data_IF_781707397752
#
_entry.id   IF_781707397752
#
_cell.length_a   1.000
_cell.length_b   1.000
_cell.length_c   1.000
_cell.angle_alpha   90.00
_cell.angle_beta   90.00
_cell.angle_gamma   90.00
#
_symmetry.space_group_name_H-M   'P 1'
#
loop_
_entity.id
_entity.type
_entity.pdbx_description
1 polymer ?
#
# COMPACT_ATOMS: atom_id res chain seq x y z
N UNK A 1 -18.36 -15.66 -7.27
CA UNK A 1 -18.47 -15.69 -6.90
C UNK A 1 -18.70 -14.82 -6.53
N UNK A 2 -18.80 -14.25 -5.70
CA UNK A 2 -18.74 -13.36 -4.89
C UNK A 2 -17.72 -12.30 -5.58
N UNK A 3 -16.93 -12.43 -5.60
CA UNK A 3 -15.91 -11.89 -6.02
C UNK A 3 -16.10 -10.58 -6.86
N UNK A 4 -17.40 -10.59 -7.33
CA UNK A 4 -17.82 -9.98 -8.41
C UNK A 4 -18.46 -8.89 -7.81
N UNK A 5 -18.43 -8.46 -6.92
CA UNK A 5 -19.18 -7.58 -6.47
C UNK A 5 -18.16 -7.19 -5.21
N UNK A 6 -16.10 -6.83 -5.78
CA UNK A 6 -15.22 -6.49 -5.20
C UNK A 6 -15.56 -4.70 -5.26
N UNK A 7 -15.54 -4.15 -4.27
CA UNK A 7 -15.73 -2.83 -4.29
C UNK A 7 -14.63 -1.91 -4.99
N UNK A 8 -14.16 -0.94 -5.32
CA UNK A 8 -13.33 -0.01 -5.73
C UNK A 8 -11.93 0.05 -4.38
N UNK A 9 -12.89 0.34 -3.85
CA UNK A 9 -11.41 0.26 -2.33
C UNK A 9 -10.60 -1.40 -2.56
N UNK A 10 -11.58 -2.53 -2.43
CA UNK A 10 -10.96 -3.71 -2.99
C UNK A 10 -9.98 -4.00 -4.06
N UNK A 11 -10.44 -3.30 -4.82
CA UNK A 11 -9.78 -3.22 -5.88
C UNK A 11 -8.38 -2.68 -5.94
N UNK A 12 -8.70 -1.09 -5.20
CA UNK A 12 -7.27 -0.84 -4.62
C UNK A 12 -6.61 -1.02 -3.79
N UNK A 13 -6.93 -2.28 -2.90
CA UNK A 13 -5.86 -2.52 -1.89
C UNK A 13 -5.39 -3.55 -2.54
N UNK A 14 -6.07 -4.21 -3.59
CA UNK A 14 -5.04 -5.44 -4.24
C UNK A 14 -4.05 -5.21 -4.91
N UNK A 15 -4.13 -4.10 -5.59
CA UNK A 15 -3.34 -3.18 -6.61
C UNK A 15 -2.00 -2.53 -5.88
N UNK A 16 -2.29 -2.30 -4.57
CA UNK A 16 -1.62 -1.41 -3.83
C UNK A 16 -0.74 -3.29 -3.08
N UNK A 17 -1.20 -3.84 -2.72
CA UNK A 17 -0.67 -5.20 -2.28
C UNK A 17 0.37 -5.42 -3.10
N UNK A 18 -0.18 -5.59 -4.22
CA UNK A 18 0.79 -6.82 -5.08
C UNK A 18 1.75 -5.59 -5.21
N UNK A 19 1.78 -3.93 -5.76
CA UNK A 19 2.72 -3.37 -5.55
C UNK A 19 3.76 -3.53 -4.65
N UNK A 20 2.94 -3.66 -3.27
CA UNK A 20 3.86 -3.41 -2.01
C UNK A 20 5.08 -4.65 -2.24
N UNK A 21 4.69 -6.16 -2.59
CA UNK A 21 5.42 -7.15 -2.76
C UNK A 21 6.31 -7.35 -3.69
N UNK A 22 6.37 -6.13 -5.01
CA UNK A 22 7.09 -5.85 -5.91
C UNK A 22 8.32 -4.98 -5.33
N UNK A 23 7.27 -3.70 -4.80
CA UNK A 23 8.71 -3.14 -3.91
C UNK A 23 9.54 -4.11 -3.03
N UNK A 24 8.75 -5.08 -2.12
CA UNK A 24 9.43 -5.57 -1.00
C UNK A 24 10.96 -6.54 -2.23
N UNK A 25 10.13 -7.20 -2.93
CA UNK A 25 11.43 -7.91 -3.59
C UNK A 25 12.93 -7.10 -4.00
N UNK A 26 12.17 -5.48 -4.43
CA UNK A 26 13.53 -4.87 -4.91
C UNK A 26 14.28 -4.52 -3.85
N UNK A 27 13.48 -4.02 -3.17
CA UNK A 27 14.33 -3.27 -1.55
C UNK A 27 14.58 -4.86 -0.95
N UNK A 28 14.26 -5.85 -1.33
CA UNK A 28 15.34 -6.61 -0.83
C UNK A 28 16.43 -7.79 -1.77
N UNK A 29 16.35 -7.56 -2.65
CA UNK A 29 17.36 -7.61 -3.92
C UNK A 29 18.46 -7.02 -4.30
N UNK A 30 18.27 -5.27 -3.85
CA UNK A 30 18.95 -4.19 -4.18
C UNK A 30 20.07 -4.50 -3.79
N UNK A 31 21.57 -3.52 -4.20
CA UNK A 31 22.83 -4.40 -4.11
C UNK A 31 22.65 -3.59 -3.07
N UNK A 32 23.45 -4.66 -1.81
CA UNK A 32 23.79 -3.47 -1.13
C UNK A 32 24.38 -1.92 -0.72
N UNK A 33 23.16 -1.27 -0.30
CA UNK A 33 23.01 0.25 0.19
C UNK A 33 24.22 0.94 0.62
N UNK A 34 24.50 2.19 -0.09
CA UNK A 34 25.40 2.59 0.82
C UNK A 34 24.60 3.49 1.00
N UNK A 35 24.43 4.00 2.90
CA UNK A 35 24.12 4.25 3.70
C UNK A 35 23.97 6.30 3.42
N UNK A 36 22.59 6.75 3.06
CA UNK A 36 22.48 8.04 3.33
C UNK A 36 23.24 8.68 1.48
N UNK A 37 23.39 7.77 1.17
CA UNK A 37 23.77 8.06 -0.77
C UNK A 37 23.06 7.76 -1.20
N UNK A 38 22.68 6.55 -1.20
CA UNK A 38 21.96 5.55 -1.98
C UNK A 38 20.42 6.38 -2.38
N UNK A 39 20.22 7.33 -3.57
CA UNK A 39 18.90 8.18 -3.48
C UNK A 39 17.68 6.85 -3.75
N UNK A 40 18.21 6.02 -5.10
CA UNK A 40 17.22 5.53 -5.44
C UNK A 40 16.88 4.20 -4.40
N UNK A 41 17.61 3.78 -3.60
CA UNK A 41 17.13 2.83 -2.62
C UNK A 41 16.28 3.56 -1.22
N UNK A 42 16.73 5.06 -1.29
CA UNK A 42 16.03 5.71 -0.14
C UNK A 42 14.75 5.99 -1.05
N UNK A 43 14.58 5.76 -2.31
CA UNK A 43 12.89 6.21 -2.97
C UNK A 43 12.18 5.01 -2.61
N UNK A 44 13.09 3.65 -2.78
CA UNK A 44 12.00 2.97 -2.52
C UNK A 44 11.54 2.59 -1.48
N UNK A 45 12.30 2.53 -0.36
CA UNK A 45 11.87 2.89 1.22
C UNK A 45 10.76 3.85 1.50
N UNK A 46 10.59 5.13 0.72
CA UNK A 46 10.25 5.56 0.95
C UNK A 46 8.55 5.63 0.19
N UNK A 47 8.46 4.82 -1.01
CA UNK A 47 7.32 4.47 -1.47
C UNK A 47 6.81 2.93 -0.86
N UNK A 48 7.66 2.00 -0.53
CA UNK A 48 7.14 1.59 0.46
C UNK A 48 6.37 1.96 1.46
N UNK A 49 6.94 3.29 2.37
CA UNK A 49 6.13 3.90 3.37
C UNK A 49 4.64 4.26 2.87
N UNK A 50 4.78 4.49 1.92
CA UNK A 50 3.60 5.81 0.98
C UNK A 50 2.38 4.28 1.15
N UNK A 51 3.05 3.17 0.09
CA UNK A 51 2.10 2.37 0.09
C UNK A 51 1.11 1.40 1.68
N UNK A 52 2.21 1.37 2.94
CA UNK A 52 1.86 1.19 3.53
C UNK A 52 0.90 2.37 4.27
N UNK A 53 1.02 3.27 3.84
CA UNK A 53 -0.10 4.06 4.91
C UNK A 53 -1.00 3.99 3.61
N UNK A 54 -0.98 4.12 2.46
CA UNK A 54 -2.25 3.75 1.34
C UNK A 54 -3.21 2.62 2.04
N UNK A 55 -2.37 1.67 2.43
CA UNK A 55 -3.50 0.56 2.88
C UNK A 55 -3.57 0.44 4.28
N UNK A 56 -3.51 1.30 5.06
CA UNK A 56 -4.15 1.51 6.64
C UNK A 56 -4.99 2.13 6.30
N UNK A 57 -5.17 3.71 5.31
CA UNK A 57 -6.05 4.31 5.67
C UNK A 57 -7.18 3.15 4.79
N UNK A 58 -6.95 3.02 3.69
CA UNK A 58 -8.21 1.36 3.62
C UNK A 58 -8.50 0.60 4.42
N UNK A 59 -7.57 0.23 5.00
CA UNK A 59 -8.09 -0.72 6.41
C UNK A 59 -8.96 -0.16 7.42
N UNK A 60 -8.40 0.92 7.13
CA UNK A 60 -8.92 1.29 8.42
C UNK A 60 -10.80 1.40 8.51
N UNK A 61 -11.02 1.55 9.98
CA UNK A 61 -12.62 1.27 9.93
C UNK A 61 -13.26 2.40 9.26
N UNK A 62 -14.20 1.96 8.28
CA UNK A 62 -14.68 3.50 7.32
C UNK A 62 -15.69 4.04 8.34
N UNK A 63 -16.18 4.50 9.19
CA UNK A 63 -17.42 5.29 9.53
C UNK A 63 -18.04 5.25 8.62
N UNK A 64 -18.89 4.82 8.71
CA UNK A 64 -19.96 5.09 7.89
C UNK A 64 -20.96 5.85 8.19
N UNK A 65 -21.07 6.86 7.51
CA UNK A 65 -22.27 8.04 7.91
C UNK A 65 -23.32 7.88 8.23
N UNK A 66 -23.95 6.68 9.10
CA UNK A 66 -25.13 6.64 8.86
C UNK A 66 -26.10 7.41 9.02
N UNK A 67 -26.91 7.81 8.32
CA UNK A 67 -27.86 8.84 8.38
C UNK A 67 -28.25 8.94 9.51
N UNK A 68 -28.67 8.62 10.45
CA UNK A 68 -28.90 8.84 11.39
C UNK A 68 -29.29 9.07 11.73
N UNK A 69 -29.88 9.41 12.12
CA UNK A 69 -30.01 10.01 12.79
C UNK A 69 -30.37 10.36 13.22
N UNK A 70 -30.61 10.27 13.17
CA UNK A 70 -30.59 10.63 13.90
C UNK A 70 -30.99 10.58 14.29
#
# INVERSE_FOLDING_TARGET
MLAEVALPTDRARVALMMARTELDEEIHTYPTPISGCDAQYNFLLAERRRIHAALEALDAEVHIPTPRAP
#
